data_IF_881924577591
#
_entry.id   IF_881924577591
#
_cell.length_a   1.000
_cell.length_b   1.000
_cell.length_c   1.000
_cell.angle_alpha   90.00
_cell.angle_beta   90.00
_cell.angle_gamma   90.00
#
_symmetry.space_group_name_H-M   'P 1'
#
loop_
_entity.id
_entity.type
_entity.pdbx_description
1 polymer ?
#
# COMPACT_ATOMS: atom_id res chain seq x y z
N UNK A 1 -18.71 -10.59 8.14
CA UNK A 1 -17.49 -10.65 8.32
C UNK A 1 -16.45 -9.80 7.73
N UNK A 2 -16.79 -9.16 6.42
CA UNK A 2 -15.96 -8.85 5.41
C UNK A 2 -15.67 -7.05 5.67
N UNK A 3 -16.78 -6.62 6.48
CA UNK A 3 -17.11 -5.29 7.35
C UNK A 3 -15.89 -4.92 8.37
N UNK A 4 -15.91 -5.83 9.45
CA UNK A 4 -14.61 -5.75 10.39
C UNK A 4 -13.78 -6.52 10.34
N UNK A 5 -13.59 -7.14 8.88
CA UNK A 5 -11.84 -7.23 8.66
C UNK A 5 -11.45 -5.87 8.06
N UNK A 6 -12.25 -5.33 6.70
CA UNK A 6 -12.13 -3.66 6.34
C UNK A 6 -11.66 -2.83 7.30
N UNK A 7 -12.44 -2.49 8.79
CA UNK A 7 -12.56 -1.78 9.77
C UNK A 7 -10.45 -2.20 10.34
N UNK A 8 -10.65 -3.36 10.46
CA UNK A 8 -8.94 -3.73 11.27
C UNK A 8 -8.09 -3.70 9.96
N UNK A 9 -8.38 -3.04 8.54
CA UNK A 9 -7.27 -3.00 7.70
C UNK A 9 -7.32 -1.33 8.07
N UNK A 10 -8.59 -1.17 7.75
CA UNK A 10 -7.96 0.70 7.89
C UNK A 10 -7.56 1.09 9.31
N UNK A 11 -7.35 0.39 10.24
CA UNK A 11 -6.69 0.94 11.49
C UNK A 11 -5.37 0.33 12.09
N UNK A 12 -4.58 0.23 10.39
CA UNK A 12 -3.46 -0.52 10.39
C UNK A 12 -2.48 0.52 10.71
N UNK A 13 -1.49 0.20 11.76
CA UNK A 13 -0.20 1.02 12.50
C UNK A 13 0.65 1.16 11.85
N UNK A 14 1.10 -0.01 11.05
CA UNK A 14 2.33 0.05 10.13
C UNK A 14 1.97 0.64 9.01
N UNK A 15 2.26 2.24 8.76
CA UNK A 15 2.12 3.33 7.53
C UNK A 15 3.38 3.94 7.14
N UNK A 16 4.44 2.83 7.26
CA UNK A 16 5.65 3.67 6.51
C UNK A 16 5.85 3.23 5.08
N UNK A 17 4.62 2.09 4.32
CA UNK A 17 5.49 1.82 3.08
C UNK A 17 4.24 2.66 2.29
N UNK A 18 3.60 1.93 1.99
CA UNK A 18 2.14 2.53 0.64
C UNK A 18 1.74 3.41 1.17
N UNK A 19 1.34 3.62 2.18
CA UNK A 19 0.29 4.74 2.84
C UNK A 19 0.94 6.31 2.63
N UNK A 20 2.39 6.42 2.51
CA UNK A 20 2.40 7.87 1.96
C UNK A 20 1.96 8.49 0.72
N UNK A 21 2.22 7.52 -0.03
CA UNK A 21 1.16 8.07 -1.40
C UNK A 21 0.02 7.79 -1.70
N UNK A 22 -0.90 6.79 -1.18
CA UNK A 22 -2.09 6.23 -1.22
C UNK A 22 -3.48 7.09 0.15
N UNK A 23 -2.64 7.65 1.13
CA UNK A 23 -3.55 8.47 2.25
C UNK A 23 -3.44 9.72 1.33
N UNK A 24 -4.60 10.62 1.58
CA UNK A 24 -4.37 12.04 1.56
C UNK A 24 -6.13 12.67 1.97
N UNK A 25 -6.19 13.84 2.06
CA UNK A 25 -7.65 14.21 2.87
C UNK A 25 -9.06 13.88 1.80
N UNK A 26 -8.42 13.44 0.42
CA UNK A 26 -9.65 12.86 -0.49
C UNK A 26 -9.34 11.53 -0.83
N UNK A 27 -8.47 10.09 0.34
CA UNK A 27 -8.16 9.60 -0.49
C UNK A 27 -7.91 8.54 1.45
N UNK A 28 -8.66 7.34 1.38
CA UNK A 28 -8.44 6.10 2.02
C UNK A 28 -7.84 5.15 1.79
N UNK A 29 -6.55 4.79 2.86
CA UNK A 29 -5.72 3.47 2.05
C UNK A 29 -5.79 2.56 3.82
N UNK A 30 -6.11 1.55 3.26
CA UNK A 30 -7.00 0.69 4.27
C UNK A 30 -5.89 -0.49 4.11
N UNK A 31 -4.90 -1.81 4.72
CA UNK A 31 -3.91 -2.23 4.23
C UNK A 31 -3.64 -3.16 5.15
N UNK A 32 -2.58 -4.14 5.16
CA UNK A 32 -1.52 -4.98 5.66
C UNK A 32 -0.51 -5.05 5.22
N UNK A 33 0.99 -4.89 5.63
CA UNK A 33 1.96 -4.94 5.85
C UNK A 33 2.71 -6.43 5.84
N UNK A 34 3.43 -6.87 5.47
CA UNK A 34 4.26 -8.17 5.73
C UNK A 34 6.01 -7.91 5.19
N UNK A 35 6.40 -8.24 6.09
CA UNK A 35 7.60 -8.01 6.09
C UNK A 35 9.04 -9.34 7.00
N UNK A 36 9.82 -9.96 6.32
CA UNK A 36 10.52 -10.98 6.91
C UNK A 36 11.92 -11.23 6.03
N UNK A 37 12.96 -11.49 6.68
CA UNK A 37 14.19 -11.01 6.05
C UNK A 37 13.64 -9.91 5.12
N UNK A 38 14.37 -10.44 3.23
CA UNK A 38 14.52 -9.85 2.32
C UNK A 38 13.03 -9.17 1.71
N UNK A 39 11.79 -10.13 2.12
CA UNK A 39 10.64 -10.24 1.71
C UNK A 39 10.26 -8.36 2.29
N UNK A 40 9.53 -8.07 1.34
CA UNK A 40 8.62 -6.60 1.08
C UNK A 40 7.54 -6.61 0.82
N UNK A 41 6.01 -6.78 1.44
CA UNK A 41 4.69 -6.61 1.32
C UNK A 41 3.96 -5.68 1.40
N UNK A 42 2.87 -5.18 0.65
CA UNK A 42 1.85 -4.93 1.15
C UNK A 42 0.89 -4.53 0.22
N UNK A 43 -0.60 -5.33 0.98
CA UNK A 43 -1.60 -5.44 0.12
C UNK A 43 -2.75 -4.22 0.92
N UNK A 44 -3.48 -3.26 0.03
CA UNK A 44 -4.32 -2.71 0.32
C UNK A 44 -5.85 -2.33 -0.43
N UNK A 45 -6.12 -1.37 -0.18
CA UNK A 45 -7.73 -1.26 -0.63
C UNK A 45 -7.50 0.58 -0.38
N UNK A 46 -7.25 1.00 -1.61
CA UNK A 46 -7.47 2.45 -1.46
C UNK A 46 -8.98 3.02 -2.29
N UNK A 47 -9.61 3.75 -1.03
CA UNK A 47 -10.58 4.30 -1.39
C UNK A 47 -10.61 5.90 -1.78
N UNK A 48 -11.38 6.35 -2.58
CA UNK A 48 -11.27 7.97 -3.02
C UNK A 48 -12.55 8.44 -2.89
N UNK A 49 -12.81 10.01 -2.51
CA UNK A 49 -13.67 10.78 -2.05
C UNK A 49 -14.73 11.27 -3.40
N UNK A 50 -14.02 10.34 -4.74
CA UNK A 50 -15.44 10.60 -5.88
C UNK A 50 -15.82 9.03 -6.20
N UNK A 51 -15.79 7.73 -4.95
CA UNK A 51 -15.62 6.64 -5.22
C UNK A 51 -15.47 5.89 -5.47
N UNK A 52 -14.13 6.30 -6.11
CA UNK A 52 -13.18 4.83 -6.90
C UNK A 52 -12.54 4.14 -5.99
N UNK A 53 -12.69 2.81 -6.32
CA UNK A 53 -11.54 1.72 -5.38
C UNK A 53 -11.11 1.29 -5.97
N UNK A 54 -9.57 0.96 -5.34
CA UNK A 54 -8.31 0.03 -6.44
C UNK A 54 -8.04 -0.70 -5.14
N UNK A 55 -7.66 -1.80 -5.22
CA UNK A 55 -7.24 -3.31 -4.73
C UNK A 55 -5.94 -2.91 -5.34
N UNK A 56 -4.73 -3.43 -4.62
CA UNK A 56 -3.44 -3.16 -4.68
C UNK A 56 -2.79 -4.30 -4.25
N UNK A 57 -1.61 -4.87 -4.60
CA UNK A 57 -1.18 -6.24 -3.81
C UNK A 57 0.66 -5.87 -4.72
N UNK A 58 1.36 -5.80 -3.90
CA UNK A 58 3.00 -5.46 -3.95
C UNK A 58 3.66 -6.38 -3.40
N UNK A 59 4.18 -7.19 -3.63
CA UNK A 59 5.34 -8.07 -2.84
C UNK A 59 6.47 -8.30 -3.62
N UNK A 60 7.38 -7.67 -3.07
CA UNK A 60 8.98 -7.68 -3.36
C UNK A 60 9.90 -8.59 -3.01
N UNK A 61 10.61 -8.65 -3.61
CA UNK A 61 12.07 -9.63 -2.30
C UNK A 61 13.19 -8.53 -3.05
N UNK A 62 14.27 -8.22 -1.97
CA UNK A 62 15.11 -7.34 -1.90
C UNK A 62 16.45 -8.29 -2.06
N UNK A 63 17.52 -7.98 -3.60
CA UNK A 63 18.62 -8.65 -3.47
C UNK A 63 19.85 -8.33 -2.38
N UNK A 64 19.60 -7.33 -1.83
CA UNK A 64 20.02 -6.29 -0.54
C UNK A 64 19.77 -6.60 0.57
N UNK A 65 21.19 -7.09 1.20
CA UNK A 65 20.70 -7.99 2.52
C UNK A 65 21.18 -6.78 3.38
N UNK A 66 20.11 -5.56 3.62
CA UNK A 66 19.79 -4.91 4.02
C UNK A 66 18.49 -5.00 5.17
N UNK A 67 18.19 -4.67 6.89
CA UNK A 67 17.12 -5.07 7.44
C UNK A 67 16.57 -3.48 7.33
N UNK A 68 16.83 -2.41 7.36
CA UNK A 68 15.99 -1.18 6.76
C UNK A 68 16.45 -1.09 5.74
N UNK A 69 15.50 -1.05 4.80
CA UNK A 69 15.45 -0.27 3.35
C UNK A 69 14.63 0.73 2.85
N UNK A 70 14.31 2.05 3.45
CA UNK A 70 13.59 3.22 3.25
C UNK A 70 12.96 3.42 2.00
N UNK A 71 14.29 3.67 1.47
CA UNK A 71 14.32 4.02 -0.50
C UNK A 71 13.64 2.96 -1.15
N UNK A 72 13.25 1.59 -0.65
CA UNK A 72 13.03 0.30 -1.26
C UNK A 72 11.08 0.73 -1.33
N UNK A 73 10.88 0.63 0.11
CA UNK A 73 9.88 0.92 0.69
C UNK A 73 9.29 2.49 0.01
N UNK A 74 9.70 3.77 -0.30
CA UNK A 74 9.40 4.31 -1.66
C UNK A 74 9.32 3.94 -2.91
N UNK A 75 10.10 3.58 -3.06
CA UNK A 75 10.14 2.67 -4.63
C UNK A 75 9.25 1.78 -4.59
N UNK A 76 8.58 0.91 -4.01
CA UNK A 76 7.49 0.35 -3.80
C UNK A 76 5.70 1.17 -4.04
N UNK A 77 6.47 1.98 -3.22
CA UNK A 77 4.81 2.84 -2.92
C UNK A 77 4.54 3.62 -4.45
N UNK A 78 5.70 4.24 -4.97
CA UNK A 78 5.78 5.25 -5.88
C UNK A 78 5.40 4.37 -7.43
N UNK A 79 5.78 2.86 -7.84
CA UNK A 79 5.54 2.31 -8.43
C UNK A 79 4.24 1.54 -8.80
N UNK A 80 3.15 1.36 -7.70
CA UNK A 80 1.83 0.96 -6.94
C UNK A 80 0.85 2.66 -7.83
N UNK A 81 1.71 3.86 -7.20
CA UNK A 81 1.02 4.62 -7.61
C UNK A 81 1.09 5.01 -8.80
N UNK A 82 1.78 5.00 -10.08
CA UNK A 82 1.67 5.06 -11.35
C UNK A 82 1.05 4.00 -11.73
N UNK A 83 1.03 2.50 -11.37
CA UNK A 83 0.08 1.99 -12.23
C UNK A 83 -1.52 2.14 -11.45
N UNK A 84 -1.97 2.68 -10.28
CA UNK A 84 -2.76 3.11 -9.91
C UNK A 84 -3.71 4.23 -10.86
N UNK A 85 -2.46 5.18 -10.67
CA UNK A 85 -3.02 6.63 -11.53
C UNK A 85 -2.96 6.46 -13.45
N UNK A 86 -2.21 5.00 -13.84
CA UNK A 86 -2.72 4.77 -15.23
C UNK A 86 -4.38 4.28 -15.42
N UNK A 87 -4.62 3.48 -14.52
CA UNK A 87 -5.87 2.72 -14.27
C UNK A 87 -6.81 3.24 -14.35
N UNK A 88 -6.64 4.92 -13.44
CA UNK A 88 -7.52 5.98 -13.40
C UNK A 88 -8.11 6.56 -14.48
N UNK A 89 -6.69 6.41 -15.61
CA UNK A 89 -7.09 7.49 -16.91
C UNK A 89 -8.38 6.26 -17.90
N UNK A 90 -8.41 5.11 -17.61
CA UNK A 90 -8.99 4.61 -18.42
C UNK A 90 -10.33 4.60 -18.26
#
# INVERSE_FOLDING_TARGET
MAERLRDLLAHNVLRHRLTPDFSSDASRWSSKTGTLLNLRHEIGVVEHADGQAFAIAVLTESSVPAGAQPGVDALMAEAARRLRDHLRQL
#
